data_IF_157598266134
#
_entry.id   IF_157598266134
#
_cell.length_a   1.000
_cell.length_b   1.000
_cell.length_c   1.000
_cell.angle_alpha   90.00
_cell.angle_beta   90.00
_cell.angle_gamma   90.00
#
_symmetry.space_group_name_H-M   'P 1'
#
loop_
_entity.id
_entity.type
_entity.pdbx_description
1 polymer ?
#
# COMPACT_ATOMS: atom_id res chain seq x y z
N UNK A 1 -2.30 -28.47 20.02
CA UNK A 1 -1.68 -28.84 17.83
C UNK A 1 -0.82 -27.84 17.92
N UNK A 2 0.34 -28.60 17.70
CA UNK A 2 1.45 -27.84 17.23
C UNK A 2 1.33 -27.18 16.05
N UNK A 3 1.77 -26.01 16.08
CA UNK A 3 1.32 -25.41 14.30
C UNK A 3 2.53 -25.65 13.88
N UNK A 4 2.51 -25.83 12.54
CA UNK A 4 4.10 -26.35 11.79
C UNK A 4 4.77 -25.06 11.55
N UNK A 5 5.94 -24.26 11.69
CA UNK A 5 6.97 -23.09 11.67
C UNK A 5 6.36 -22.70 10.14
N UNK A 6 6.34 -21.34 10.01
CA UNK A 6 6.43 -20.83 9.14
C UNK A 6 6.69 -19.28 9.20
N UNK A 7 7.04 -18.97 7.87
CA UNK A 7 7.70 -17.40 7.36
C UNK A 7 6.42 -16.36 7.87
N UNK A 8 6.86 -15.37 7.60
CA UNK A 8 5.46 -14.22 7.73
C UNK A 8 4.89 -13.93 6.75
N UNK A 9 3.85 -13.36 5.99
CA UNK A 9 2.95 -13.65 4.92
C UNK A 9 2.71 -14.75 4.35
N UNK A 10 2.90 -16.04 5.09
CA UNK A 10 2.71 -17.30 4.78
C UNK A 10 1.02 -17.64 3.63
N UNK A 11 0.05 -16.61 4.00
CA UNK A 11 -1.10 -16.64 3.15
C UNK A 11 -0.83 -16.07 1.86
N UNK A 12 0.02 -15.35 1.67
CA UNK A 12 0.27 -14.40 0.53
C UNK A 12 0.87 -15.38 -0.52
N UNK A 13 2.17 -15.59 0.51
CA UNK A 13 3.06 -16.84 -0.67
C UNK A 13 2.50 -17.94 -0.93
N UNK A 14 1.31 -18.21 -0.03
CA UNK A 14 0.76 -19.63 -0.56
C UNK A 14 -0.17 -19.45 -2.17
N UNK A 15 -0.38 -18.21 -2.35
CA UNK A 15 -0.87 -18.22 -3.64
C UNK A 15 -0.38 -17.31 -5.12
N UNK A 16 0.97 -17.09 -4.60
CA UNK A 16 1.76 -16.13 -5.34
C UNK A 16 3.33 -16.98 -5.72
N UNK A 17 3.69 -18.31 -4.55
CA UNK A 17 4.64 -18.27 -4.17
C UNK A 17 4.89 -19.82 -3.73
N UNK A 18 4.01 -20.93 -3.71
CA UNK A 18 3.65 -21.75 -3.08
C UNK A 18 5.18 -22.57 -3.04
N UNK A 19 5.77 -22.93 -3.97
CA UNK A 19 6.79 -23.58 -4.18
C UNK A 19 8.29 -23.57 -2.85
N UNK A 20 8.28 -22.05 -3.18
CA UNK A 20 9.27 -20.97 -2.59
C UNK A 20 8.44 -21.20 -0.69
N UNK A 21 7.43 -20.75 -0.76
CA UNK A 21 6.73 -21.19 0.68
C UNK A 21 7.32 -22.80 1.28
N UNK A 22 7.09 -23.77 0.86
CA UNK A 22 6.75 -24.96 0.94
C UNK A 22 8.50 -25.29 1.36
N UNK A 23 9.51 -24.92 0.55
CA UNK A 23 10.95 -25.01 0.42
C UNK A 23 11.16 -24.35 2.14
N UNK A 24 11.00 -23.32 2.09
CA UNK A 24 10.95 -21.78 3.47
C UNK A 24 10.51 -23.04 4.56
N UNK A 25 9.39 -23.52 4.47
CA UNK A 25 8.90 -23.94 5.77
C UNK A 25 9.68 -25.13 6.09
N UNK A 26 9.78 -26.24 4.82
CA UNK A 26 11.19 -27.67 4.92
C UNK A 26 12.29 -27.36 5.76
N UNK A 27 12.47 -26.07 5.27
CA UNK A 27 14.19 -25.70 6.22
C UNK A 27 13.59 -24.81 7.38
N UNK A 28 12.65 -24.03 7.85
CA UNK A 28 12.22 -24.21 9.03
C UNK A 28 11.91 -25.24 10.28
N UNK A 29 11.75 -26.44 9.35
CA UNK A 29 11.71 -28.01 10.36
C UNK A 29 12.87 -28.27 11.16
N UNK A 30 14.03 -28.05 10.62
CA UNK A 30 15.36 -28.48 10.55
C UNK A 30 16.17 -27.01 11.02
N UNK A 31 15.99 -25.93 11.19
CA UNK A 31 16.58 -24.48 11.15
C UNK A 31 15.29 -23.37 11.79
N UNK A 32 14.87 -23.75 12.56
CA UNK A 32 14.20 -22.44 13.22
C UNK A 32 14.75 -21.26 13.15
N UNK A 33 16.02 -21.09 13.81
CA UNK A 33 16.53 -19.78 14.00
C UNK A 33 16.60 -18.48 12.76
N UNK A 34 16.46 -19.89 11.44
CA UNK A 34 16.60 -19.00 10.21
C UNK A 34 15.24 -17.92 9.82
N UNK A 35 14.21 -17.92 10.77
CA UNK A 35 12.82 -17.52 10.25
C UNK A 35 13.14 -15.93 9.50
N UNK A 36 13.41 -15.24 10.57
CA UNK A 36 13.72 -13.95 9.87
C UNK A 36 14.52 -13.84 8.77
N UNK A 37 15.83 -14.84 8.70
CA UNK A 37 15.79 -14.72 7.06
C UNK A 37 15.61 -15.10 6.08
N UNK A 38 14.84 -15.99 6.56
CA UNK A 38 13.83 -16.68 5.22
C UNK A 38 13.06 -16.00 5.05
N UNK A 39 12.57 -15.24 5.65
CA UNK A 39 11.44 -14.15 5.37
C UNK A 39 11.82 -12.85 4.80
N UNK A 40 12.37 -12.11 4.81
CA UNK A 40 13.15 -11.15 4.28
C UNK A 40 13.84 -11.92 2.65
N UNK A 41 14.54 -12.99 2.55
CA UNK A 41 15.44 -13.48 1.55
C UNK A 41 14.03 -14.33 0.68
N UNK A 42 12.68 -14.39 0.91
CA UNK A 42 11.46 -14.73 0.50
C UNK A 42 10.86 -13.61 -0.35
N UNK A 43 10.66 -12.75 0.55
CA UNK A 43 10.22 -11.26 0.56
C UNK A 43 10.43 -10.46 -0.85
N UNK A 44 12.32 -10.33 -0.90
CA UNK A 44 13.13 -10.20 -1.58
C UNK A 44 12.71 -10.69 -3.08
N UNK A 45 12.81 -11.83 -2.80
CA UNK A 45 12.95 -12.40 -4.48
C UNK A 45 11.68 -12.84 -4.82
N UNK A 46 10.23 -12.83 -4.16
CA UNK A 46 8.89 -13.13 -4.68
C UNK A 46 8.45 -11.66 -5.03
N UNK A 47 8.61 -10.67 -4.12
CA UNK A 47 7.93 -9.33 -4.29
C UNK A 47 8.59 -8.49 -4.39
N UNK A 48 9.87 -7.85 -4.00
CA UNK A 48 10.89 -7.03 -4.62
C UNK A 48 11.45 -6.97 -5.84
N UNK A 49 11.88 -8.21 -6.56
CA UNK A 49 12.60 -8.32 -7.49
C UNK A 49 12.06 -7.89 -8.62
N UNK A 50 10.58 -8.95 -8.37
CA UNK A 50 9.81 -8.99 -9.92
C UNK A 50 9.05 -7.22 -9.95
N UNK A 51 8.91 -6.79 -9.10
CA UNK A 51 8.29 -5.25 -9.10
C UNK A 51 9.36 -4.72 -9.23
N UNK A 52 10.41 -4.45 -9.03
CA UNK A 52 11.41 -3.23 -9.41
C UNK A 52 11.85 -4.28 -11.10
N UNK A 53 11.82 -5.56 -11.08
CA UNK A 53 11.84 -5.68 -12.80
C UNK A 53 11.08 -5.20 -13.41
N UNK A 54 10.09 -5.10 -13.20
CA UNK A 54 9.07 -4.64 -13.79
C UNK A 54 9.18 -3.76 -14.33
N UNK A 55 9.27 -2.50 -12.99
CA UNK A 55 9.47 -1.08 -12.97
C UNK A 55 7.81 -0.30 -12.81
N UNK A 56 6.88 -1.01 -13.02
CA UNK A 56 5.75 -0.46 -12.84
C UNK A 56 4.78 -1.17 -11.57
N UNK A 57 4.06 -0.04 -11.03
CA UNK A 57 3.30 -0.51 -9.26
C UNK A 57 1.67 -0.65 -9.64
N UNK A 58 0.90 -1.12 -9.31
CA UNK A 58 0.12 -1.24 -9.34
C UNK A 58 -0.39 -1.03 -7.81
N UNK A 59 -1.57 -0.21 -7.58
CA UNK A 59 -1.94 -0.21 -6.56
C UNK A 59 -3.30 -0.22 -6.51
N UNK A 60 -3.65 -1.67 -5.53
CA UNK A 60 -5.10 -1.85 -5.59
C UNK A 60 -6.05 -1.38 -4.05
N UNK A 61 -6.68 -0.59 -4.91
CA UNK A 61 -7.77 0.39 -3.14
C UNK A 61 -9.19 -0.44 -3.52
N UNK A 62 -9.08 -1.14 -2.19
CA UNK A 62 -10.38 -2.18 -2.00
C UNK A 62 -11.34 -1.16 -1.35
N UNK A 63 -12.78 -0.54 -1.28
CA UNK A 63 -13.44 -0.53 -0.84
C UNK A 63 -14.53 -1.25 0.09
N UNK A 64 -14.97 -1.42 1.85
CA UNK A 64 -15.37 -2.14 2.30
C UNK A 64 -16.94 -2.57 1.87
N UNK A 65 -17.26 -1.36 0.99
CA UNK A 65 -19.22 -1.29 0.67
C UNK A 65 -19.05 -1.30 -0.79
N UNK A 66 -17.85 -1.30 -1.55
CA UNK A 66 -18.40 -0.81 -2.82
C UNK A 66 -17.36 -1.61 -3.95
N UNK A 67 -18.18 -1.40 -5.00
CA UNK A 67 -17.09 -1.95 -6.32
C UNK A 67 -15.79 -1.32 -6.11
N UNK A 68 -15.33 -2.64 -6.72
CA UNK A 68 -13.34 -2.40 -6.58
C UNK A 68 -13.30 -1.11 -7.70
N UNK A 69 -12.16 -0.15 -6.82
CA UNK A 69 -11.92 0.61 -7.70
C UNK A 69 -10.68 0.59 -8.82
N UNK A 70 -11.00 1.40 -9.85
CA UNK A 70 -9.91 0.81 -11.11
C UNK A 70 -8.38 1.13 -10.34
N UNK A 71 -7.74 0.07 -10.25
CA UNK A 71 -6.55 0.24 -9.58
C UNK A 71 -5.48 1.59 -9.95
N UNK A 72 -4.67 2.07 -9.33
CA UNK A 72 -4.33 3.07 -9.37
C UNK A 72 -2.54 3.01 -10.48
N UNK A 73 -2.13 3.00 -11.57
CA UNK A 73 -0.77 2.70 -11.84
C UNK A 73 0.15 3.52 -11.73
N UNK A 74 1.69 3.37 -11.81
CA UNK A 74 2.51 4.22 -12.19
C UNK A 74 4.12 3.82 -12.24
N UNK A 75 4.84 4.52 -12.56
CA UNK A 75 6.38 4.00 -12.85
C UNK A 75 6.94 4.07 -10.71
N UNK A 76 7.80 2.98 -10.73
CA UNK A 76 8.64 2.67 -9.56
C UNK A 76 9.90 3.80 -9.36
N UNK A 77 9.98 4.47 -8.64
CA UNK A 77 10.84 5.45 -8.01
C UNK A 77 12.00 4.88 -7.45
N UNK A 78 11.33 4.19 -6.53
CA UNK A 78 12.58 3.45 -5.44
C UNK A 78 12.07 2.49 -4.60
N UNK A 79 12.35 1.19 -4.25
CA UNK A 79 12.12 0.25 -3.39
C UNK A 79 12.95 -0.28 -2.28
N UNK A 80 12.68 -0.65 -0.53
CA UNK A 80 13.31 -1.13 -0.25
C UNK A 80 12.71 -2.44 0.73
N UNK A 81 13.22 -2.90 1.98
CA UNK A 81 12.56 -4.30 2.29
C UNK A 81 11.36 -3.90 3.34
N UNK A 82 11.33 -2.59 3.21
CA UNK A 82 9.96 -2.04 4.23
C UNK A 82 8.48 -1.48 3.32
N UNK A 83 9.03 -0.49 2.08
CA UNK A 83 7.93 0.09 1.23
C UNK A 83 8.69 0.39 -0.36
N UNK A 84 7.98 1.07 -0.87
CA UNK A 84 8.29 1.17 -1.94
C UNK A 84 7.97 2.81 -2.45
N UNK A 85 7.99 3.70 -3.51
CA UNK A 85 7.79 4.63 -4.03
C UNK A 85 7.65 4.87 -5.24
N UNK A 86 6.83 4.97 -5.83
CA UNK A 86 6.22 5.49 -7.18
C UNK A 86 5.43 7.10 -7.61
N UNK A 87 5.82 6.91 -9.04
CA UNK A 87 5.33 8.44 -9.46
C UNK A 87 3.86 8.39 -10.39
N UNK A 88 3.37 9.17 -10.12
CA UNK A 88 1.89 9.42 -11.40
C UNK A 88 2.21 10.38 -11.59
N UNK A 89 1.44 10.63 -13.34
CA UNK A 89 1.16 11.49 -13.84
C UNK A 89 -0.10 11.90 -13.96
N UNK A 90 -0.80 13.22 -13.77
CA UNK A 90 -1.99 12.93 -13.79
C UNK A 90 -2.15 14.09 -15.19
N UNK A 91 -3.72 13.64 -16.04
CA UNK A 91 -3.57 14.76 -16.84
C UNK A 91 -4.81 15.74 -16.85
N UNK A 92 -5.70 15.20 -16.18
CA UNK A 92 -6.64 16.53 -15.70
C UNK A 92 -7.67 16.00 -14.10
N UNK A 93 -8.38 17.06 -13.92
CA UNK A 93 -9.14 16.52 -12.87
C UNK A 93 -8.64 17.88 -11.46
N UNK A 94 -8.85 17.43 -10.31
CA UNK A 94 -8.86 17.76 -9.28
C UNK A 94 -7.89 16.75 -8.29
N UNK A 95 -7.10 17.15 -7.37
CA UNK A 95 -6.45 16.61 -6.27
C UNK A 95 -7.72 16.30 -5.36
N UNK A 96 -7.49 14.96 -4.85
CA UNK A 96 -8.84 14.79 -3.98
C UNK A 96 -8.11 15.67 -2.84
N UNK A 97 -9.45 15.47 -2.10
CA UNK A 97 -9.41 15.96 -0.53
C UNK A 97 -9.12 17.33 -0.94
N UNK A 98 -7.85 17.72 -1.48
CA UNK A 98 -7.24 19.18 -1.48
C UNK A 98 -8.12 20.19 -2.17
N UNK A 99 -9.04 19.85 -3.13
CA UNK A 99 -9.50 20.77 -3.91
C UNK A 99 -8.94 21.53 -5.13
N UNK A 100 -7.94 21.18 -5.38
CA UNK A 100 -6.93 21.98 -6.45
C UNK A 100 -6.70 21.29 -7.70
N UNK A 101 -7.64 22.23 -8.11
CA UNK A 101 -7.29 21.38 -10.42
C UNK A 101 -5.98 21.40 -10.33
N UNK A 102 -5.70 19.72 -11.16
CA UNK A 102 -4.77 19.42 -11.48
C UNK A 102 -3.92 20.54 -13.15
N UNK A 103 -3.04 20.59 -12.69
CA UNK A 103 -2.49 21.37 -14.13
C UNK A 103 -1.47 20.02 -15.52
N UNK A 104 -1.67 20.56 -16.53
CA UNK A 104 -0.28 19.70 -17.42
C UNK A 104 0.34 19.78 -16.40
N UNK A 105 1.40 18.80 -16.66
CA UNK A 105 2.82 17.92 -16.26
C UNK A 105 3.02 18.31 -14.42
N UNK A 106 1.98 18.20 -13.80
CA UNK A 106 1.36 17.91 -12.67
C UNK A 106 1.82 16.86 -12.25
N UNK A 107 2.61 16.15 -11.21
CA UNK A 107 2.50 14.79 -10.62
C UNK A 107 2.49 14.50 -9.39
N UNK A 108 2.38 13.12 -8.69
CA UNK A 108 1.79 12.74 -7.35
C UNK A 108 3.52 11.99 -7.15
N UNK A 109 3.53 11.64 -6.03
CA UNK A 109 4.55 10.33 -5.53
C UNK A 109 3.68 9.89 -4.29
N UNK A 110 3.64 8.80 -4.55
CA UNK A 110 3.16 7.84 -3.67
C UNK A 110 3.90 6.75 -2.73
N UNK A 111 3.89 7.30 -1.87
CA UNK A 111 4.79 6.43 -0.43
C UNK A 111 4.19 5.37 0.11
N UNK A 112 4.25 3.76 0.03
CA UNK A 112 3.95 2.66 0.88
C UNK A 112 4.80 2.06 1.11
N UNK A 113 4.34 1.58 2.96
CA UNK A 113 5.32 0.63 3.64
C UNK A 113 4.35 -0.56 4.09
N UNK A 114 4.91 -1.93 3.65
CA UNK A 114 4.43 -3.03 4.12
C UNK A 114 3.85 -2.72 6.06
N UNK A 115 2.75 -3.56 6.00
CA UNK A 115 2.02 -3.34 6.92
C UNK A 115 1.37 -1.71 7.50
N UNK A 116 1.58 -0.52 6.43
CA UNK A 116 1.15 0.60 7.67
C UNK A 116 -0.48 0.81 7.62
N UNK A 117 -0.68 1.20 8.15
CA UNK A 117 -2.31 1.77 8.15
C UNK A 117 -2.20 3.40 7.49
N UNK A 118 -1.48 3.58 7.01
CA UNK A 118 -2.08 4.61 5.93
C UNK A 118 -0.69 4.66 4.59
N UNK A 119 -1.30 4.99 3.38
CA UNK A 119 -0.68 5.61 2.17
C UNK A 119 -0.52 7.07 2.23
N UNK A 120 0.90 7.55 1.90
CA UNK A 120 0.52 8.80 1.59
C UNK A 120 0.78 9.20 0.20
N UNK A 121 0.46 10.21 -0.58
CA UNK A 121 0.25 10.64 -1.85
C UNK A 121 0.62 12.31 -1.32
N UNK A 122 1.89 12.57 -2.13
CA UNK A 122 2.47 13.95 -2.02
C UNK A 122 2.36 14.33 -3.65
N UNK A 123 1.23 15.68 -4.08
CA UNK A 123 1.23 16.57 -5.31
C UNK A 123 1.93 16.88 -5.62
N UNK A 124 2.78 17.54 -6.57
CA UNK A 124 3.52 18.33 -6.93
C UNK A 124 3.34 19.21 -8.35
N UNK A 125 3.52 20.53 -8.79
CA UNK A 125 3.53 21.47 -9.91
C UNK A 125 4.77 20.67 -10.77
N UNK A 126 4.52 20.40 -12.03
CA UNK A 126 5.49 20.57 -13.07
C UNK A 126 6.82 20.84 -12.52
N UNK A 127 6.88 22.11 -11.50
CA UNK A 127 7.89 22.95 -11.45
C UNK A 127 8.81 22.22 -10.29
N UNK A 128 8.27 21.03 -9.39
CA UNK A 128 8.73 20.65 -8.75
C UNK A 128 8.37 21.30 -7.12
N UNK A 129 7.10 22.21 -7.30
CA UNK A 129 6.57 22.67 -6.13
C UNK A 129 5.32 21.80 -5.36
N UNK A 130 5.82 21.78 -4.08
CA UNK A 130 4.60 20.75 -3.03
C UNK A 130 3.24 21.38 -3.03
N UNK A 131 2.51 20.78 -3.56
CA UNK A 131 0.74 20.95 -3.38
C UNK A 131 0.29 20.81 -2.24
N UNK A 132 0.17 19.77 -2.04
CA UNK A 132 0.04 19.16 -0.59
C UNK A 132 -0.12 17.57 -0.47
N UNK A 133 -0.27 17.34 0.53
CA UNK A 133 0.11 15.71 1.26
C UNK A 133 -1.81 15.37 1.38
N UNK A 134 -1.97 13.75 0.87
CA UNK A 134 -2.86 13.18 1.12
C UNK A 134 -2.94 11.83 1.76
N UNK A 135 -3.20 11.50 3.16
CA UNK A 135 -2.64 10.33 3.33
C UNK A 135 -4.23 9.69 3.69
N UNK A 136 -4.66 8.51 2.74
CA UNK A 136 -5.41 7.46 3.19
C UNK A 136 -5.06 6.63 4.50
N UNK A 137 -6.24 6.64 4.99
CA UNK A 137 -6.19 5.98 5.84
C UNK A 137 -6.66 4.54 5.92
N UNK A 138 -6.26 3.31 5.67
CA UNK A 138 -6.60 2.05 5.48
C UNK A 138 -6.40 0.73 6.31
N UNK A 139 -6.32 -0.55 5.85
CA UNK A 139 -6.39 -1.71 6.91
C UNK A 139 -4.35 -2.00 6.20
N UNK A 140 -3.41 -2.20 6.99
CA UNK A 140 -2.18 -2.68 6.97
C UNK A 140 -1.92 -3.34 5.45
N UNK A 141 -0.84 -2.17 4.69
CA UNK A 141 -0.64 -2.17 3.47
C UNK A 141 -0.37 -3.70 3.49
N UNK A 142 -0.23 -4.35 2.04
CA UNK A 142 0.39 -5.71 1.91
C UNK A 142 0.59 -5.43 0.25
N UNK A 143 1.92 -5.75 0.31
CA UNK A 143 2.57 -5.76 -0.85
C UNK A 143 2.89 -7.11 -1.81
N UNK A 144 2.78 -6.55 -2.92
CA UNK A 144 2.69 -8.32 -3.91
C UNK A 144 3.59 -8.36 -5.31
N UNK A 145 4.27 -8.92 -6.16
CA UNK A 145 5.16 -8.40 -7.11
C UNK A 145 4.74 -7.61 -8.31
N UNK A 146 3.47 -7.33 -8.23
CA UNK A 146 2.90 -6.55 -8.77
C UNK A 146 2.97 -4.99 -8.17
N UNK A 147 2.70 -4.63 -7.16
CA UNK A 147 2.90 -3.61 -6.15
C UNK A 147 1.73 -3.61 -5.11
N UNK A 148 0.56 -3.07 -4.74
CA UNK A 148 -0.02 -2.93 -2.95
C UNK A 148 -1.42 -3.22 -3.11
N UNK A 149 -1.72 -3.58 -1.86
CA UNK A 149 -3.01 -3.54 -1.62
C UNK A 149 -3.50 -3.27 -0.20
N UNK A 150 -4.57 -2.48 -0.42
CA UNK A 150 -5.38 -2.38 1.34
C UNK A 150 -6.81 -1.71 1.06
N UNK A 151 -7.44 -2.14 2.27
CA UNK A 151 -8.55 -1.81 2.16
C UNK A 151 -8.70 -0.56 2.86
N UNK A 152 -9.66 0.47 2.29
CA UNK A 152 -9.68 2.06 2.57
C UNK A 152 -10.91 2.02 3.49
N UNK A 153 -10.35 2.90 4.89
CA UNK A 153 -11.27 2.81 5.72
C UNK A 153 -12.41 4.57 5.48
N UNK A 154 -12.17 4.86 4.12
CA UNK A 154 -13.06 5.71 3.76
C UNK A 154 -12.81 6.89 4.62
N UNK A 155 -11.74 7.54 5.56
CA UNK A 155 -11.54 8.37 6.49
C UNK A 155 -9.48 8.70 6.10
N UNK A 156 -9.55 9.83 5.85
CA UNK A 156 -8.18 10.73 5.38
C UNK A 156 -7.67 11.86 5.97
N UNK A 157 -6.95 12.32 5.31
CA UNK A 157 -6.13 13.49 6.17
C UNK A 157 -5.54 14.34 5.02
N UNK A 158 -5.69 15.46 4.90
CA UNK A 158 -5.43 16.50 4.01
C UNK A 158 -4.62 17.15 4.37
N UNK A 159 -3.45 17.94 3.70
CA UNK A 159 -2.39 18.76 4.04
C UNK A 159 -2.28 19.56 3.02
N UNK A 160 -2.56 21.05 2.58
CA UNK A 160 -1.87 21.57 1.66
C UNK A 160 -0.23 22.05 2.39
N UNK A 161 0.20 22.68 1.04
CA UNK A 161 1.65 23.06 1.54
C UNK A 161 1.40 24.18 2.49
N UNK A 162 2.20 24.29 3.43
CA UNK A 162 2.43 25.38 4.61
C UNK A 162 1.13 25.42 5.56
N UNK A 163 -0.08 24.33 5.33
CA UNK A 163 -1.23 24.00 6.56
C UNK A 163 -0.85 23.30 7.29
N UNK A 164 -2.22 23.68 8.13
CA UNK A 164 -1.68 22.02 9.22
C UNK A 164 -2.52 21.19 8.61
N UNK A 165 -2.11 19.84 8.75
CA UNK A 165 -3.05 18.35 8.64
C UNK A 165 -4.37 18.73 9.19
N UNK A 166 -5.32 18.33 8.00
CA UNK A 166 -6.39 18.19 8.40
C UNK A 166 -7.90 16.76 8.38
N UNK A 167 -8.14 16.29 9.47
CA UNK A 167 -8.92 14.75 9.17
C UNK A 167 -10.48 15.43 8.13
N UNK A 168 -10.41 14.38 7.48
CA UNK A 168 -11.74 14.58 6.60
C UNK A 168 -12.66 13.54 6.15
N UNK A 169 -14.09 13.22 5.90
CA UNK A 169 -14.49 12.13 6.13
C UNK A 169 -14.77 11.39 7.41
N UNK A 170 -14.50 12.04 8.62
CA UNK A 170 -15.05 10.81 9.45
C UNK A 170 -15.77 10.23 9.64
N UNK A 171 -16.84 11.00 9.29
CA UNK A 171 -18.40 10.29 9.14
C UNK A 171 -19.13 9.10 8.22
N UNK A 172 -18.32 9.07 6.88
CA UNK A 172 -18.16 7.78 6.37
C UNK A 172 -17.29 6.52 7.24
N UNK A 173 -16.33 6.54 7.96
CA UNK A 173 -15.65 5.74 9.01
C UNK A 173 -16.78 5.01 10.28
N UNK A 174 -17.18 6.29 10.57
CA UNK A 174 -18.42 6.08 11.30
C UNK A 174 -19.95 4.80 11.15
N UNK A 175 -20.05 5.39 9.82
CA UNK A 175 -21.26 4.70 9.64
C UNK A 175 -20.79 3.37 8.57
N UNK A 176 -19.69 2.98 8.74
CA UNK A 176 -18.58 1.39 7.81
C UNK A 176 -19.12 0.83 9.55
N UNK A 177 -18.64 1.54 10.35
CA UNK A 177 -18.90 0.31 11.44
C UNK A 177 -20.05 0.72 12.54
N UNK A 178 -21.19 1.37 12.27
CA UNK A 178 -22.36 0.84 12.56
C UNK A 178 -23.07 -0.09 11.64
N UNK A 179 -22.74 0.18 10.11
CA UNK A 179 -23.26 -1.29 9.35
C UNK A 179 -22.50 -2.34 9.49
N UNK A 180 -21.71 -2.23 10.78
CA UNK A 180 -21.20 -3.26 10.58
C UNK A 180 -20.11 -4.38 9.46
N UNK A 181 -19.54 -3.21 8.55
CA UNK A 181 -18.64 -3.46 7.43
C UNK A 181 -17.04 -3.47 8.07
N UNK A 182 -16.69 -3.20 9.47
CA UNK A 182 -15.83 -2.63 10.27
C UNK A 182 -16.04 -3.07 11.65
N UNK A 183 -15.16 -3.42 11.98
CA UNK A 183 -15.32 -3.66 13.90
C UNK A 183 -14.56 -2.32 14.59
N UNK A 184 -15.67 -1.96 15.51
CA UNK A 184 -15.19 -1.34 16.27
C UNK A 184 -13.54 -1.21 17.29
N UNK A 185 -13.42 -2.37 17.01
CA UNK A 185 -11.83 -2.37 17.84
C UNK A 185 -10.90 -2.52 16.97
N UNK A 186 -11.43 -1.74 15.65
CA UNK A 186 -9.84 -2.03 14.47
C UNK A 186 -9.40 -0.33 14.68
#
# INVERSE_FOLDING_TARGET
LTVAPTISRHHRYRTIASKTLEQAEQTLLKHPEKKESLDDAVFQMEILLPLEKEGLVRLEHIRPAGKPMRPREGVLVSSDPHGLVFRRIFSQGRYDGLNVPIQEGDYGLTEIQEGAWSVKHSYFTRNHQLIGHYYNINSPVELYPYGARYLDLEVDIIQRAGEKPTLIDREKLVLLCRNGCISQEL
#
